data_IF_188683644867
#
_entry.id   IF_188683644867
#
_cell.length_a   1.000
_cell.length_b   1.000
_cell.length_c   1.000
_cell.angle_alpha   90.00
_cell.angle_beta   90.00
_cell.angle_gamma   90.00
#
_symmetry.space_group_name_H-M   'P 1'
#
loop_
_entity.id
_entity.type
_entity.pdbx_description
1 polymer ?
#
# COMPACT_ATOMS: atom_id res chain seq x y z
N UNK A 1 -7.09 -2.71 15.83
CA UNK A 1 -6.14 -2.75 15.69
C UNK A 1 -5.61 -1.27 16.66
N UNK A 2 -4.70 -1.30 17.07
CA UNK A 2 -4.02 -0.26 17.54
C UNK A 2 -2.21 0.53 16.87
N UNK A 3 -3.19 1.41 16.00
CA UNK A 3 -1.10 2.53 15.28
C UNK A 3 -1.45 3.47 16.90
N UNK A 4 -0.16 3.41 16.76
CA UNK A 4 1.07 4.35 17.49
C UNK A 4 2.05 5.45 16.41
N UNK A 5 1.83 6.19 15.75
CA UNK A 5 2.04 7.40 15.05
C UNK A 5 2.65 8.68 15.63
N UNK A 6 3.50 9.27 15.37
CA UNK A 6 3.95 10.52 16.09
C UNK A 6 3.63 11.09 14.14
N UNK A 7 2.56 12.18 13.93
CA UNK A 7 2.21 12.99 13.62
C UNK A 7 2.19 14.56 13.81
N UNK A 8 2.52 15.22 12.53
CA UNK A 8 2.68 16.67 13.20
C UNK A 8 1.02 16.98 13.71
N UNK A 9 0.99 18.29 14.32
CA UNK A 9 -0.25 18.24 15.27
C UNK A 9 -1.40 18.90 14.22
N UNK A 10 -1.13 19.44 12.96
CA UNK A 10 -1.59 20.61 11.95
C UNK A 10 -2.36 19.82 11.48
N UNK A 11 -1.87 18.56 10.69
CA UNK A 11 -2.38 17.32 10.05
C UNK A 11 -3.20 16.35 10.70
N UNK A 12 -3.45 16.72 12.11
CA UNK A 12 -4.14 15.79 13.62
C UNK A 12 -5.39 16.69 13.37
N UNK A 13 -5.10 18.38 12.94
CA UNK A 13 -6.70 19.07 12.86
C UNK A 13 -6.86 19.02 12.09
N UNK A 14 -6.71 18.91 10.77
CA UNK A 14 -7.33 18.86 9.80
C UNK A 14 -7.75 17.77 9.42
N UNK A 15 -7.46 16.78 10.13
CA UNK A 15 -7.99 15.26 9.72
C UNK A 15 -9.03 14.96 10.83
N UNK A 16 -8.89 16.03 12.07
CA UNK A 16 -10.47 15.84 13.02
C UNK A 16 -11.43 16.74 12.02
N UNK A 17 -10.90 17.70 11.17
CA UNK A 17 -12.28 19.03 10.80
C UNK A 17 -12.91 17.73 9.65
N UNK A 18 -12.08 17.37 9.16
CA UNK A 18 -12.84 16.25 7.93
C UNK A 18 -13.40 15.12 8.01
N UNK A 19 -12.99 14.70 9.69
CA UNK A 19 -13.71 13.49 10.62
C UNK A 19 -14.81 13.64 10.88
N UNK A 20 -14.80 14.80 11.14
CA UNK A 20 -16.38 15.60 11.75
C UNK A 20 -17.49 16.20 10.60
N UNK A 21 -16.88 16.91 9.68
CA UNK A 21 -17.48 17.15 8.31
C UNK A 21 -18.35 15.89 7.97
N UNK A 22 -17.58 14.95 7.75
CA UNK A 22 -17.73 13.67 6.84
C UNK A 22 -18.75 12.78 8.02
N UNK A 23 -18.76 12.91 9.51
CA UNK A 23 -19.53 11.90 10.35
C UNK A 23 -18.86 10.90 10.36
N UNK A 24 -17.78 10.82 10.32
CA UNK A 24 -16.42 9.71 10.50
C UNK A 24 -15.93 9.79 11.58
N UNK A 25 -15.17 8.64 11.85
CA UNK A 25 -14.66 8.07 12.72
C UNK A 25 -12.98 8.64 12.26
N UNK A 26 -11.59 9.61 13.21
CA UNK A 26 -10.79 9.67 12.55
C UNK A 26 -10.04 8.56 12.07
N UNK A 27 -10.18 7.51 13.20
CA UNK A 27 -9.57 6.45 12.97
C UNK A 27 -9.42 5.38 11.92
N UNK A 28 -11.20 5.94 11.09
CA UNK A 28 -11.36 4.89 9.91
C UNK A 28 -10.88 5.54 9.01
N UNK A 29 -10.48 6.87 9.01
CA UNK A 29 -10.06 8.40 7.62
C UNK A 29 -8.69 7.69 8.02
N UNK A 30 -8.04 7.75 9.22
CA UNK A 30 -6.19 7.24 9.30
C UNK A 30 -6.17 5.60 8.27
N UNK A 31 -7.40 4.39 8.71
CA UNK A 31 -7.19 3.50 8.01
C UNK A 31 -7.32 3.95 6.65
N UNK A 32 -8.31 4.09 6.16
CA UNK A 32 -8.51 4.20 4.71
C UNK A 32 -7.32 5.22 4.06
N UNK A 33 -6.64 6.17 4.62
CA UNK A 33 -5.06 6.98 4.12
C UNK A 33 -4.41 6.00 4.08
N UNK A 34 -3.74 4.83 4.71
CA UNK A 34 -3.01 4.39 4.57
C UNK A 34 -2.98 2.59 3.79
N UNK A 35 -4.30 2.37 3.46
CA UNK A 35 -4.49 1.98 2.45
C UNK A 35 -4.28 1.87 1.33
N UNK A 36 -4.91 3.54 0.91
CA UNK A 36 -4.39 4.03 -0.07
C UNK A 36 -3.05 4.66 -0.10
N UNK A 37 -1.78 4.51 0.42
CA UNK A 37 -0.81 4.85 -0.41
C UNK A 37 -0.35 3.05 -0.02
N UNK A 38 -0.61 2.10 0.76
CA UNK A 38 -0.24 0.78 0.09
C UNK A 38 -0.53 0.76 -1.21
N UNK A 39 -1.84 0.99 -1.87
CA UNK A 39 -2.27 0.72 -2.86
C UNK A 39 -0.71 1.39 -4.11
N UNK A 40 -0.74 2.58 -3.65
CA UNK A 40 0.45 3.35 -4.59
C UNK A 40 1.48 2.82 -4.47
N UNK A 41 2.10 1.77 -3.95
CA UNK A 41 3.43 1.74 -3.29
C UNK A 41 3.52 0.56 -3.99
N UNK A 42 2.27 -0.11 -4.18
CA UNK A 42 2.30 -1.40 -5.06
C UNK A 42 2.59 -1.02 -6.34
N UNK A 43 1.62 -0.11 -6.73
CA UNK A 43 1.79 0.46 -7.99
C UNK A 43 3.58 0.32 -8.28
N UNK A 44 4.10 1.45 -7.70
CA UNK A 44 5.57 1.74 -7.75
C UNK A 44 6.54 0.67 -7.82
N UNK A 45 5.98 -0.36 -6.94
CA UNK A 45 6.83 -1.62 -6.97
C UNK A 45 6.51 -2.19 -8.26
N UNK A 46 5.49 -2.39 -9.01
CA UNK A 46 5.13 -3.27 -9.95
C UNK A 46 5.60 -2.93 -11.22
N UNK A 47 5.58 -1.38 -11.18
CA UNK A 47 6.58 -0.63 -12.05
C UNK A 47 7.89 -0.73 -12.41
N UNK A 48 8.55 -0.81 -11.38
CA UNK A 48 9.77 -1.04 -10.83
C UNK A 48 10.23 -2.23 -11.18
N UNK A 49 9.66 -3.36 -10.98
CA UNK A 49 9.72 -4.72 -11.39
C UNK A 49 9.57 -4.66 -13.29
N UNK A 50 8.42 -4.06 -13.55
CA UNK A 50 8.35 -4.07 -14.94
C UNK A 50 9.49 -3.87 -15.98
N UNK A 51 9.64 -3.05 -15.27
CA UNK A 51 11.12 -2.12 -16.03
C UNK A 51 12.58 -3.10 -15.44
N UNK A 52 12.46 -4.08 -14.88
CA UNK A 52 13.75 -4.27 -14.25
C UNK A 52 13.52 -5.97 -15.15
N UNK A 53 12.18 -6.35 -15.31
CA UNK A 53 12.10 -7.09 -16.59
C UNK A 53 11.85 -6.46 -18.40
N UNK A 54 11.70 -5.61 -18.51
CA UNK A 54 12.27 -5.52 -19.68
C UNK A 54 13.25 -5.09 -20.18
N UNK A 55 14.26 -4.74 -19.15
CA UNK A 55 16.13 -4.44 -19.34
C UNK A 55 16.34 -5.74 -18.57
N UNK A 56 15.76 -6.95 -18.83
CA UNK A 56 16.89 -8.07 -19.02
C UNK A 56 17.00 -8.26 -17.20
N UNK A 57 17.10 -7.46 -16.28
CA UNK A 57 17.45 -7.72 -15.00
C UNK A 57 16.81 -8.93 -14.45
N UNK A 58 15.70 -9.37 -14.72
CA UNK A 58 14.74 -9.69 -13.96
C UNK A 58 14.15 -11.14 -15.06
N UNK A 59 13.97 -11.82 -14.74
CA UNK A 59 13.21 -13.36 -15.91
C UNK A 59 11.92 -13.40 -15.32
N UNK A 60 11.11 -13.99 -15.82
CA UNK A 60 9.80 -14.49 -15.48
C UNK A 60 10.04 -16.13 -15.54
N UNK A 61 9.60 -16.65 -14.54
CA UNK A 61 9.50 -18.14 -14.59
C UNK A 61 8.19 -18.74 -14.97
N UNK A 62 7.66 -19.65 -15.93
CA UNK A 62 6.86 -20.55 -15.97
C UNK A 62 6.24 -21.07 -14.92
N UNK A 63 5.08 -20.96 -15.16
CA UNK A 63 3.84 -21.61 -14.39
C UNK A 63 3.97 -22.83 -13.57
N UNK A 64 4.44 -23.63 -14.39
CA UNK A 64 4.23 -25.37 -14.18
C UNK A 64 6.03 -25.64 -13.42
N UNK A 65 6.40 -25.22 -13.72
CA UNK A 65 7.90 -25.19 -12.85
C UNK A 65 7.53 -24.98 -11.11
N UNK A 66 6.90 -23.57 -11.20
CA UNK A 66 6.46 -23.26 -9.85
C UNK A 66 5.43 -24.12 -9.17
N UNK A 67 4.74 -24.82 -9.97
CA UNK A 67 4.01 -25.42 -9.17
C UNK A 67 4.82 -26.81 -8.78
N UNK A 68 5.78 -27.30 -9.56
CA UNK A 68 6.32 -28.49 -9.50
C UNK A 68 7.59 -28.24 -7.80
N UNK A 69 7.69 -26.89 -7.92
CA UNK A 69 8.46 -26.18 -6.29
C UNK A 69 7.86 -26.40 -5.24
N UNK A 70 6.41 -25.71 -5.61
CA UNK A 70 5.55 -25.90 -4.28
C UNK A 70 4.83 -27.43 -4.29
N UNK A 71 5.05 -28.19 -4.87
CA UNK A 71 4.10 -29.67 -4.64
C UNK A 71 3.42 -29.38 -4.60
N UNK A 72 2.54 -28.84 -5.71
CA UNK A 72 0.81 -28.64 -6.19
C UNK A 72 0.80 -28.94 -7.68
#
# INVERSE_FOLDING_TARGET
MIIKVDINQNIIEELNMYAKELNEKKDNLIEKAIEKYFDLLDEQIAEKRLKELENGKINTIKAEKVFEELGI
#
